data_IF_780888407065
#
_entry.id   IF_780888407065
#
_cell.length_a   1.000
_cell.length_b   1.000
_cell.length_c   1.000
_cell.angle_alpha   90.00
_cell.angle_beta   90.00
_cell.angle_gamma   90.00
#
_symmetry.space_group_name_H-M   'P 1'
#
loop_
_entity.id
_entity.type
_entity.pdbx_description
1 polymer ?
#
# COMPACT_ATOMS: atom_id res chain seq x y z
N UNK A 1 0.03 0.74 8.62
CA UNK A 1 -1.22 0.11 8.48
C UNK A 1 -1.61 -1.33 8.23
N UNK A 2 -2.77 -1.78 7.64
CA UNK A 2 -3.40 -2.84 6.82
C UNK A 2 -3.75 -2.47 5.87
N UNK A 3 -3.54 -2.85 4.65
CA UNK A 3 -4.05 -2.80 3.45
C UNK A 3 -5.24 -4.39 3.28
N UNK A 4 -5.67 -4.23 2.41
CA UNK A 4 -6.47 -5.25 1.96
C UNK A 4 -6.95 -5.44 0.67
N UNK A 5 -6.24 -6.66 -0.27
CA UNK A 5 -6.54 -6.21 -1.65
C UNK A 5 -6.80 -7.64 -2.19
N UNK A 6 -7.79 -7.56 -3.81
CA UNK A 6 -8.47 -8.48 -4.36
C UNK A 6 -7.17 -9.11 -5.07
N UNK A 7 -6.72 -10.47 -4.91
CA UNK A 7 -5.91 -11.58 -5.84
C UNK A 7 -6.78 -11.74 -6.47
N UNK A 8 -6.12 -11.19 -8.24
CA UNK A 8 -6.95 -11.63 -9.62
C UNK A 8 -6.26 -12.62 -10.50
N UNK A 9 -5.13 -13.19 -9.37
CA UNK A 9 -4.81 -14.87 -10.19
C UNK A 9 -4.98 -16.23 -9.20
N UNK A 10 -6.37 -15.86 -7.97
CA UNK A 10 -6.74 -16.95 -7.36
C UNK A 10 -8.27 -16.66 -7.70
N UNK A 11 -8.54 -18.17 -8.44
CA UNK A 11 -10.02 -18.49 -9.15
C UNK A 11 -11.07 -17.96 -8.09
N UNK A 12 -10.84 -17.79 -6.80
CA UNK A 12 -12.24 -17.34 -5.73
C UNK A 12 -11.62 -16.12 -5.00
N UNK A 13 -10.87 -15.43 -6.06
CA UNK A 13 -10.65 -13.88 -5.76
C UNK A 13 -11.02 -13.31 -4.66
N UNK A 14 -10.05 -14.35 -3.76
CA UNK A 14 -9.65 -14.34 -2.12
C UNK A 14 -9.25 -12.60 -1.67
N UNK A 15 -9.66 -12.48 -0.70
CA UNK A 15 -9.81 -11.51 -0.40
C UNK A 15 -8.37 -11.48 0.32
N UNK A 16 -7.10 -11.09 0.76
CA UNK A 16 -5.69 -10.62 1.33
C UNK A 16 -6.12 -9.90 2.16
N UNK A 17 -5.25 -9.41 3.43
CA UNK A 17 -5.08 -9.03 4.16
C UNK A 17 -3.47 -8.57 4.44
N UNK A 18 -2.59 -7.74 4.34
CA UNK A 18 -1.64 -7.63 4.90
C UNK A 18 -1.01 -6.12 5.42
N UNK A 19 -0.26 -6.47 6.23
CA UNK A 19 0.80 -5.13 6.19
C UNK A 19 0.96 -4.52 5.90
N UNK A 20 1.53 -3.09 6.00
CA UNK A 20 2.19 -1.91 5.52
C UNK A 20 2.63 -1.04 6.01
N UNK A 21 3.80 -0.19 6.03
CA UNK A 21 3.86 0.90 6.79
C UNK A 21 4.51 1.75 4.78
N UNK A 22 4.58 3.16 5.77
CA UNK A 22 5.14 4.35 4.52
C UNK A 22 6.24 4.83 5.08
N UNK A 23 7.15 4.95 4.15
CA UNK A 23 8.13 5.25 4.51
C UNK A 23 8.80 6.28 3.07
N UNK A 24 10.04 6.77 3.78
CA UNK A 24 11.22 7.45 2.97
C UNK A 24 12.10 6.86 2.86
N UNK A 25 12.27 5.83 3.52
CA UNK A 25 13.70 5.37 3.84
C UNK A 25 14.02 4.10 3.03
N UNK A 26 12.85 3.86 2.10
CA UNK A 26 13.28 2.50 0.85
C UNK A 26 13.93 2.94 -0.13
N UNK A 27 14.75 1.92 -0.49
CA UNK A 27 15.51 2.40 -2.00
C UNK A 27 14.26 2.84 -3.25
N UNK A 28 13.12 2.35 -3.21
CA UNK A 28 12.03 2.87 -4.07
C UNK A 28 11.83 4.17 -3.73
N UNK A 29 12.16 4.66 -2.59
CA UNK A 29 11.71 6.23 -2.18
C UNK A 29 12.89 7.43 -3.29
N UNK A 30 12.32 8.04 -3.62
CA UNK A 30 13.06 9.01 -4.65
C UNK A 30 12.47 10.29 -4.14
N UNK A 31 13.51 11.37 -4.09
CA UNK A 31 13.22 12.57 -3.94
C UNK A 31 12.72 13.05 -2.38
N UNK A 32 12.71 12.15 -1.13
CA UNK A 32 12.10 12.01 -0.34
C UNK A 32 10.92 11.50 -0.20
N UNK A 33 9.76 11.12 -1.48
CA UNK A 33 8.66 10.96 -1.71
C UNK A 33 8.24 10.16 -0.94
N UNK A 34 7.09 9.56 0.15
CA UNK A 34 6.94 9.01 0.24
C UNK A 34 6.19 7.08 -0.44
N UNK A 35 7.05 5.97 0.42
CA UNK A 35 6.33 5.28 -0.56
C UNK A 35 5.74 3.87 0.68
N UNK A 36 4.74 3.09 -0.06
CA UNK A 36 4.27 1.96 1.11
C UNK A 36 5.16 1.06 0.51
N UNK A 37 5.61 0.50 2.07
CA UNK A 37 6.44 -0.72 1.75
C UNK A 37 5.59 -1.78 2.43
N UNK A 38 5.55 -3.09 1.73
CA UNK A 38 4.57 -4.36 2.57
C UNK A 38 5.87 -4.94 3.20
N UNK A 39 5.08 -6.06 4.35
CA UNK A 39 5.71 -6.83 5.03
C UNK A 39 7.14 -8.03 4.36
N UNK A 40 7.04 -7.98 2.86
CA UNK A 40 8.01 -8.61 2.64
C UNK A 40 9.14 -7.86 1.91
N UNK A 41 9.38 -6.65 2.33
CA UNK A 41 10.07 -5.52 1.92
C UNK A 41 9.88 -5.04 0.70
N UNK A 42 8.83 -5.31 -0.38
CA UNK A 42 8.42 -4.75 -1.42
C UNK A 42 8.17 -3.64 -1.06
N UNK A 43 7.95 -2.61 -2.16
CA UNK A 43 7.38 -1.50 -2.48
C UNK A 43 6.25 -1.53 -3.30
N UNK A 44 5.19 -0.96 -2.93
CA UNK A 44 3.66 -1.04 -3.41
C UNK A 44 3.54 0.23 -4.42
N UNK A 45 3.57 -0.32 -5.84
CA UNK A 45 3.75 1.04 -6.44
C UNK A 45 2.36 0.92 -7.27
N UNK A 46 1.79 2.37 -7.97
CA UNK A 46 0.62 2.66 -8.01
C UNK A 46 -0.74 1.48 -9.11
N UNK A 47 -0.11 1.04 -10.20
CA UNK A 47 -0.30 0.13 -10.94
C UNK A 47 -0.84 -1.05 -10.40
N UNK A 48 -0.37 -1.75 -9.31
CA UNK A 48 -0.68 -2.69 -8.45
C UNK A 48 -1.56 -1.98 -7.20
N UNK A 49 -1.48 -0.99 -6.66
CA UNK A 49 -2.50 -0.36 -5.97
C UNK A 49 -3.93 -0.16 -6.64
N UNK A 50 -3.74 -0.02 -8.00
CA UNK A 50 -5.18 0.21 -8.79
C UNK A 50 -5.33 -0.98 -9.05
N UNK A 51 -4.54 -2.29 -9.62
CA UNK A 51 -5.05 -3.04 -10.66
C UNK A 51 -5.74 -4.20 -9.50
N UNK A 52 -5.27 -4.57 -8.08
CA UNK A 52 -5.42 -5.29 -7.18
C UNK A 52 -6.32 -4.80 -6.21
N UNK A 53 -7.12 -3.96 -6.54
CA UNK A 53 -8.15 -2.57 -5.61
C UNK A 53 -7.94 -2.40 -4.60
N UNK A 54 -6.28 -2.00 -3.81
CA UNK A 54 -5.72 -1.94 -2.86
C UNK A 54 -6.57 -0.89 -2.27
N UNK A 55 -7.25 -1.42 -0.70
CA UNK A 55 -7.77 -0.30 0.67
C UNK A 55 -7.43 -0.50 1.68
N UNK A 56 -7.34 0.85 2.57
CA UNK A 56 -6.32 0.65 3.81
C UNK A 56 -7.66 0.33 4.64
N UNK A 57 -7.64 -0.62 5.66
CA UNK A 57 -8.37 -1.11 6.44
C UNK A 57 -7.74 -0.68 7.91
N UNK A 58 -6.52 -0.14 8.15
CA UNK A 58 -6.41 0.63 9.07
C UNK A 58 -5.18 1.29 9.22
N UNK A 59 -5.36 2.62 9.04
CA UNK A 59 -4.21 3.08 9.16
C UNK A 59 -4.54 4.31 10.71
N UNK A 60 -2.91 4.37 10.80
CA UNK A 60 -2.91 5.66 12.37
C UNK A 60 -2.78 7.31 11.44
N UNK A 61 -3.28 8.33 12.60
CA UNK A 61 -3.52 9.43 11.60
C UNK A 61 -1.82 10.40 10.66
N UNK A 62 -1.47 9.76 11.09
CA UNK A 62 0.13 10.33 10.14
C UNK A 62 0.09 9.63 8.91
N UNK A 63 -0.11 8.20 9.07
CA UNK A 63 -0.29 7.40 7.60
C UNK A 63 -1.84 8.19 6.98
N UNK A 64 -2.47 8.13 7.03
CA UNK A 64 -3.55 8.62 6.90
C UNK A 64 -3.79 10.15 5.92
N UNK A 65 -2.85 11.30 6.29
CA UNK A 65 -2.34 12.29 6.31
C UNK A 65 -1.57 12.11 5.28
N UNK A 66 -0.36 11.10 4.84
CA UNK A 66 0.13 10.46 4.00
C UNK A 66 -0.29 10.16 2.85
N UNK A 67 -1.18 9.60 3.20
CA UNK A 67 -1.81 8.49 1.84
C UNK A 67 -2.80 9.89 1.14
N UNK A 68 -3.44 10.78 2.10
CA UNK A 68 -4.51 11.88 1.48
C UNK A 68 -3.17 12.61 0.64
N UNK A 69 -2.26 12.47 1.23
CA UNK A 69 -0.81 13.57 0.06
C UNK A 69 -0.85 12.54 -1.12
N UNK A 70 -0.54 11.63 -1.53
CA UNK A 70 -0.32 10.88 -2.42
C UNK A 70 -1.28 10.45 -3.06
N UNK A 71 -2.31 10.67 -2.48
CA UNK A 71 -3.84 10.46 -3.87
C UNK A 71 -4.76 9.62 -3.32
N UNK A 72 -4.43 8.66 -2.63
CA UNK A 72 -4.42 7.36 -2.68
C UNK A 72 -6.40 6.84 -1.70
N UNK A 73 -6.62 7.86 -0.68
CA UNK A 73 -7.99 8.04 -0.12
C UNK A 73 -8.00 9.64 0.05
#
# INVERSE_FOLDING_TARGET
MILQYTDLFDEKKKIHRIKAKITTEHSASHYGQPVIVLDDGGALDLFSWVSLGYQVIKASKKEQQALRQMGLI
#
